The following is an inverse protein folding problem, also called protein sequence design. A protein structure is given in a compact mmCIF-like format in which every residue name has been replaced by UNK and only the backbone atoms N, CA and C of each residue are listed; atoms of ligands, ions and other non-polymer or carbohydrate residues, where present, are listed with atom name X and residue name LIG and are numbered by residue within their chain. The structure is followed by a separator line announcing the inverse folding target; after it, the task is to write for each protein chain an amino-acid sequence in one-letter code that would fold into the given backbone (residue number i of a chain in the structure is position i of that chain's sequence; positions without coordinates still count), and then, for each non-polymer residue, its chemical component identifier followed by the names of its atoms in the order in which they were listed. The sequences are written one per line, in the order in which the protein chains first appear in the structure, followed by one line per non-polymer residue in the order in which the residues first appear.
data_IF_591545899593
#
_entry.id   IF_591545899593
#
_cell.length_a   1.000
_cell.length_b   1.000
_cell.length_c   1.000
_cell.angle_alpha   90.00
_cell.angle_beta   90.00
_cell.angle_gamma   90.00
#
_symmetry.space_group_name_H-M   'P 1'
#
loop_
_entity.id
_entity.type
_entity.pdbx_description
1 polymer ?
#
# COMPACT_ATOMS: atom_id res chain seq x y z
N UNK A 1 -27.06 5.32 8.95
CA UNK A 1 -25.95 5.90 9.02
C UNK A 1 -24.19 6.44 8.10
N UNK A 2 -24.35 5.88 7.70
CA UNK A 2 -22.70 5.33 6.60
C UNK A 2 -23.02 6.88 5.70
N UNK A 3 -24.67 7.08 4.96
CA UNK A 3 -24.97 7.77 3.83
C UNK A 3 -24.70 9.36 4.45
N UNK A 4 -25.40 9.60 5.90
CA UNK A 4 -25.34 10.74 7.07
C UNK A 4 -23.88 11.11 6.61
N UNK A 5 -22.92 10.61 6.92
CA UNK A 5 -21.60 10.72 7.72
C UNK A 5 -20.76 10.90 6.05
N UNK A 6 -20.95 10.47 5.07
CA UNK A 6 -20.72 10.46 3.69
C UNK A 6 -20.85 12.16 3.16
N UNK A 7 -22.24 12.24 3.29
CA UNK A 7 -22.91 13.38 2.52
C UNK A 7 -22.56 14.79 4.07
N UNK A 8 -21.77 14.69 4.92
CA UNK A 8 -21.92 16.04 5.81
C UNK A 8 -20.76 15.97 6.04
N UNK A 9 -20.00 17.04 5.03
CA UNK A 9 -18.72 17.46 5.62
C UNK A 9 -17.95 17.64 6.75
N UNK A 10 -18.89 18.43 7.79
CA UNK A 10 -18.33 18.63 9.01
C UNK A 10 -18.15 17.06 9.83
N UNK A 11 -19.43 16.48 10.04
CA UNK A 11 -19.17 15.04 10.26
C UNK A 11 -18.40 14.05 9.92
N UNK A 12 -18.33 13.79 8.33
CA UNK A 12 -16.83 13.59 7.87
C UNK A 12 -15.52 13.75 8.44
N UNK A 13 -15.20 14.77 8.78
CA UNK A 13 -14.01 15.63 9.53
C UNK A 13 -13.73 14.85 10.66
N UNK A 14 -15.13 14.95 11.85
CA UNK A 14 -14.69 14.70 12.81
C UNK A 14 -14.55 13.34 12.93
N UNK A 15 -15.04 12.30 12.34
CA UNK A 15 -15.34 10.73 12.27
C UNK A 15 -13.73 10.63 12.44
N UNK A 16 -12.98 11.18 10.58
CA UNK A 16 -11.78 10.96 10.19
C UNK A 16 -10.84 11.26 11.34
N UNK A 17 -11.20 12.35 12.30
CA UNK A 17 -10.29 13.30 12.88
C UNK A 17 -10.20 12.57 14.35
N UNK A 18 -11.36 11.28 14.34
CA UNK A 18 -11.35 10.38 15.78
C UNK A 18 -10.66 9.13 15.27
N UNK A 19 -10.31 8.81 14.07
CA UNK A 19 -9.05 7.66 13.19
C UNK A 19 -8.23 7.94 13.45
N UNK A 20 -8.06 9.27 12.86
CA UNK A 20 -6.57 9.53 12.49
C UNK A 20 -6.38 10.92 12.69
N UNK A 21 -4.92 11.08 13.51
CA UNK A 21 -4.87 12.70 14.03
C UNK A 21 -4.41 13.44 12.82
N UNK A 22 -4.41 14.71 13.08
CA UNK A 22 -4.14 15.66 11.90
C UNK A 22 -2.61 15.55 12.34
N UNK A 23 -2.36 15.60 10.77
CA UNK A 23 -0.46 15.21 10.47
C UNK A 23 0.00 14.21 10.54
N UNK A 24 -1.28 13.12 11.69
CA UNK A 24 -0.30 11.43 11.61
C UNK A 24 -0.67 10.58 10.39
N UNK A 25 0.42 9.89 9.67
CA UNK A 25 0.07 9.40 8.64
C UNK A 25 -0.48 7.76 9.07
N UNK A 26 -0.58 7.28 10.26
CA UNK A 26 -1.18 6.63 11.34
C UNK A 26 -2.71 6.31 11.88
N UNK A 27 -3.61 5.47 11.76
CA UNK A 27 -4.79 5.91 12.78
C UNK A 27 -4.30 6.01 14.33
N UNK A 28 -5.09 6.08 15.03
CA UNK A 28 -4.83 6.03 16.35
C UNK A 28 -4.78 4.72 16.71
N UNK A 29 -3.98 4.62 18.09
CA UNK A 29 -3.91 3.30 19.27
C UNK A 29 -4.70 2.54 19.16
N UNK A 30 -6.15 3.11 19.03
CA UNK A 30 -7.47 2.34 19.70
C UNK A 30 -8.03 1.67 18.93
N UNK A 31 -7.74 2.17 17.39
CA UNK A 31 -8.70 1.84 15.71
C UNK A 31 -6.82 0.85 15.73
N UNK A 32 -6.43 0.69 16.04
CA UNK A 32 -5.45 -0.01 15.77
C UNK A 32 -5.27 -1.42 16.38
N UNK A 33 -5.57 -1.65 17.76
CA UNK A 33 -6.23 -2.53 18.85
C UNK A 33 -7.41 -2.82 18.57
N UNK A 34 -8.40 -2.02 18.59
CA UNK A 34 -9.85 -2.35 19.02
C UNK A 34 -10.55 -2.94 17.64
N UNK A 35 -10.07 -2.03 16.45
CA UNK A 35 -11.47 -1.63 15.12
C UNK A 35 -10.61 -3.12 14.17
N UNK A 36 -8.41 -2.46 14.06
CA UNK A 36 -8.12 -3.06 12.85
C UNK A 36 -8.19 -4.54 12.87
N UNK A 37 -8.16 -5.41 14.33
CA UNK A 37 -7.95 -6.88 13.83
C UNK A 37 -9.33 -7.39 13.32
N UNK A 38 -10.77 -6.26 13.73
CA UNK A 38 -11.64 -7.53 12.99
C UNK A 38 -11.90 -7.33 11.79
N UNK A 39 -11.70 -5.82 11.26
CA UNK A 39 -12.10 -5.66 9.24
C UNK A 39 -10.41 -5.94 8.91
N UNK A 40 -9.45 -6.16 9.42
CA UNK A 40 -8.49 -7.02 8.10
C UNK A 40 -8.12 -8.23 8.69
N UNK A 41 -7.64 -8.68 7.65
CA UNK A 41 -7.71 -10.35 7.39
C UNK A 41 -6.21 -10.51 7.36
N UNK A 42 -5.84 -11.61 8.56
CA UNK A 42 -4.11 -11.97 9.00
C UNK A 42 -4.62 -13.36 8.71
N UNK A 43 -3.70 -14.15 7.48
CA UNK A 43 -3.92 -15.84 7.22
C UNK A 43 -3.18 -16.37 8.66
N UNK A 44 -3.16 -17.39 8.48
CA UNK A 44 -2.37 -18.73 9.76
C UNK A 44 -0.85 -18.04 9.14
N UNK A 45 -0.13 -18.35 10.17
CA UNK A 45 1.31 -18.16 10.32
C UNK A 45 2.20 -17.18 9.44
N UNK A 46 0.99 -16.06 8.89
CA UNK A 46 1.63 -14.68 8.22
C UNK A 46 2.35 -14.41 9.49
N UNK A 47 3.67 -13.52 9.23
CA UNK A 47 4.16 -13.21 10.10
C UNK A 47 4.44 -11.77 10.17
N UNK A 48 4.34 -10.34 10.75
CA UNK A 48 4.77 -9.13 10.66
C UNK A 48 5.64 -8.79 11.78
N UNK A 49 6.71 -8.29 11.22
CA UNK A 49 8.08 -8.25 12.14
C UNK A 49 7.91 -6.66 13.11
N UNK A 50 8.28 -7.07 14.23
CA UNK A 50 7.48 -5.93 15.18
C UNK A 50 7.83 -4.55 14.37
N UNK A 51 8.86 -4.64 13.85
CA UNK A 51 9.15 -2.93 13.67
C UNK A 51 8.57 -2.72 12.35
N UNK A 52 8.02 -3.54 11.61
CA UNK A 52 6.98 -2.85 10.89
C UNK A 52 6.15 -2.13 10.78
N UNK A 53 5.56 -1.07 9.85
CA UNK A 53 5.06 0.11 9.54
C UNK A 53 3.85 -0.07 9.23
N UNK A 54 2.72 -0.52 9.98
CA UNK A 54 1.13 -0.40 9.25
C UNK A 54 0.61 0.82 9.30
N UNK A 55 0.17 1.67 8.74
CA UNK A 55 -0.18 2.44 7.95
C UNK A 55 -1.86 2.34 7.62
N UNK A 56 -2.57 1.37 8.53
CA UNK A 56 -3.62 0.85 7.48
C UNK A 56 -4.71 1.13 8.42
N UNK A 57 -5.80 2.13 7.87
CA UNK A 57 -7.13 2.13 8.00
C UNK A 57 -7.84 1.17 7.79
N UNK A 58 -8.94 1.47 8.71
CA UNK A 58 -10.03 0.63 8.43
C UNK A 58 -11.52 0.35 7.39
N UNK A 59 -11.42 1.68 6.80
CA UNK A 59 -12.57 1.64 5.90
C UNK A 59 -11.73 1.46 4.04
N UNK A 60 -10.48 0.84 4.12
CA UNK A 60 -10.07 -0.24 3.06
C UNK A 60 -9.23 -1.44 3.54
N UNK A 61 -9.41 -2.17 2.27
CA UNK A 61 -8.98 -3.46 2.77
C UNK A 61 -7.86 -3.29 2.92
N UNK A 62 -7.26 -4.14 3.92
CA UNK A 62 -5.65 -4.95 4.08
C UNK A 62 -6.00 -5.84 4.35
N UNK A 63 -4.96 -6.99 3.57
CA UNK A 63 -5.15 -8.67 3.85
C UNK A 63 -3.51 -9.19 3.41
N UNK A 64 -3.45 -10.41 4.56
CA UNK A 64 -2.27 -10.38 4.63
C UNK A 64 -2.63 -12.19 4.45
N UNK A 65 -2.22 -12.77 3.48
CA UNK A 65 -2.20 -14.75 2.93
C UNK A 65 -1.62 -15.10 4.16
N UNK A 66 -1.94 -16.55 4.28
CA UNK A 66 -1.02 -17.40 5.04
C UNK A 66 0.11 -17.60 4.74
N UNK A 67 1.37 -17.89 5.86
CA UNK A 67 2.63 -17.85 5.83
C UNK A 67 2.94 -16.64 5.05
N UNK A 68 2.81 -15.50 5.00
CA UNK A 68 3.33 -14.22 4.40
C UNK A 68 4.02 -13.79 5.54
N UNK A 69 5.05 -13.29 4.70
CA UNK A 69 6.28 -12.28 5.80
C UNK A 69 6.38 -10.42 5.78
N UNK A 70 6.61 -10.49 6.26
CA UNK A 70 6.57 -8.31 6.62
C UNK A 70 7.51 -8.11 7.02
N UNK A 71 9.01 -8.49 6.70
CA UNK A 71 10.01 -7.28 7.69
C UNK A 71 9.65 -6.40 8.46
N UNK A 72 10.83 -6.03 8.98
CA UNK A 72 11.49 -4.93 10.16
C UNK A 72 11.29 -3.50 8.91
N UNK A 73 11.03 -2.78 9.36
CA UNK A 73 11.15 -1.50 8.82
C UNK A 73 10.12 -1.29 7.58
N UNK A 74 9.57 -2.60 7.31
CA UNK A 74 8.56 -2.16 6.00
C UNK A 74 7.40 -1.72 6.17
N UNK A 75 7.07 -0.89 5.57
CA UNK A 75 5.74 0.17 5.66
C UNK A 75 4.85 -0.40 4.59
N UNK A 76 3.66 -0.92 4.62
CA UNK A 76 2.77 -0.88 4.19
C UNK A 76 1.17 0.15 4.64
N UNK A 77 0.75 0.86 3.63
CA UNK A 77 0.05 2.09 3.87
C UNK A 77 -1.64 1.78 2.43
N UNK A 78 -2.74 1.58 3.42
CA UNK A 78 -3.51 1.34 2.48
C UNK A 78 -4.82 2.59 2.35
N UNK A 79 -3.80 4.30 3.08
CA UNK A 79 -4.60 4.80 2.67
C UNK A 79 -5.09 5.58 1.47
N UNK A 80 -4.55 5.26 0.20
CA UNK A 80 -5.01 5.08 -1.02
C UNK A 80 -5.73 4.39 -1.62
N UNK A 81 -5.58 3.36 -1.31
CA UNK A 81 -5.86 2.19 -1.76
C UNK A 81 -5.79 0.83 -1.37
N UNK A 82 -6.68 -0.36 -1.38
CA UNK A 82 -6.35 -1.29 -1.07
C UNK A 82 -5.13 -2.07 -0.95
N UNK A 83 -4.85 -3.03 0.02
CA UNK A 83 -3.23 -3.93 -0.21
C UNK A 83 -3.34 -5.06 0.34
N UNK A 84 -3.55 -5.79 -0.75
CA UNK A 84 -3.86 -7.40 -0.84
C UNK A 84 -2.16 -8.05 -0.80
N UNK A 85 -1.90 -8.98 0.19
CA UNK A 85 -0.57 -9.37 -0.01
C UNK A 85 -1.22 -11.41 0.19
N UNK A 86 -0.48 -12.07 -1.08
CA UNK A 86 -0.99 -13.34 -1.06
C UNK A 86 -0.53 -14.34 0.16
N UNK A 87 -0.64 -15.57 -0.31
CA UNK A 87 -0.04 -16.36 0.39
C UNK A 87 1.48 -17.00 0.52
N UNK A 88 2.12 -16.57 1.45
CA UNK A 88 3.57 -17.23 1.65
C UNK A 88 4.48 -16.27 0.88
N UNK A 89 3.78 -14.81 0.66
CA UNK A 89 4.47 -13.59 -0.16
C UNK A 89 5.39 -13.03 1.09
N UNK A 90 6.44 -12.26 0.01
CA UNK A 90 7.60 -11.66 1.40
C UNK A 90 7.91 -10.35 0.49
N UNK A 91 7.90 -9.56 1.94
CA UNK A 91 8.23 -8.09 1.30
C UNK A 91 9.35 -8.14 2.54
N UNK A 92 10.36 -7.71 1.67
CA UNK A 92 12.01 -7.46 2.43
C UNK A 92 11.94 -6.54 2.86
N UNK A 93 13.10 -6.20 3.91
CA UNK A 93 13.55 -5.13 4.66
C UNK A 93 13.34 -3.47 4.21
N UNK A 94 12.35 -2.98 4.64
CA UNK A 94 12.77 -1.56 4.71
C UNK A 94 11.71 -1.18 3.14
N UNK A 95 11.27 -2.13 2.63
CA UNK A 95 10.16 -1.80 1.50
C UNK A 95 9.00 -0.94 2.10
N UNK A 96 8.42 -0.43 0.77
CA UNK A 96 7.41 0.67 0.99
C UNK A 96 6.48 -0.04 0.09
N UNK A 97 4.84 0.50 0.69
CA UNK A 97 3.86 -0.35 -0.62
C UNK A 97 2.68 0.74 -0.03
N UNK A 98 2.11 1.20 -1.36
CA UNK A 98 1.33 1.88 -1.06
C UNK A 98 0.41 1.82 -1.83
N UNK A 99 -1.54 1.47 -1.44
CA UNK A 99 -2.46 1.09 -1.91
C UNK A 99 -2.84 2.18 -2.80
N UNK A 100 -3.28 1.46 -4.08
CA UNK A 100 -3.52 -0.17 -4.30
C UNK A 100 -2.77 -0.46 -5.23
N UNK A 101 -2.68 -2.07 -4.11
CA UNK A 101 -1.10 -2.67 -4.49
C UNK A 101 -1.97 -4.53 -4.04
N UNK A 102 -1.90 -5.01 -4.96
CA UNK A 102 -1.99 -6.71 -4.77
C UNK A 102 -0.39 -7.55 -5.36
N UNK A 103 -0.21 -8.28 -4.10
CA UNK A 103 0.67 -8.78 -4.23
C UNK A 103 0.20 -10.66 -4.55
N UNK A 104 0.83 -11.14 -5.60
CA UNK A 104 0.03 -12.72 -5.53
C UNK A 104 0.97 -13.51 -4.42
N UNK A 105 0.69 -15.21 -4.77
CA UNK A 105 0.99 -15.91 -4.13
C UNK A 105 2.53 -16.34 -4.03
N UNK A 106 3.08 -16.63 -2.79
CA UNK A 106 4.67 -16.68 -3.28
C UNK A 106 5.63 -15.28 -4.06
N UNK A 107 5.05 -14.41 -3.73
CA UNK A 107 5.05 -13.20 -4.71
C UNK A 107 6.60 -12.69 -3.41
N UNK A 108 7.95 -12.30 -4.17
CA UNK A 108 8.98 -11.87 -3.48
C UNK A 108 8.86 -10.53 -3.79
N UNK A 109 9.02 -9.44 -2.81
CA UNK A 109 9.70 -7.99 -2.63
C UNK A 109 11.04 -8.25 -2.12
N UNK A 110 12.49 -8.08 -2.98
CA UNK A 110 13.11 -7.71 -2.06
C UNK A 110 13.37 -6.66 -1.06
N UNK A 111 14.88 -6.21 -0.93
CA UNK A 111 14.99 -4.82 0.33
C UNK A 111 14.69 -3.40 -0.69
N UNK A 112 14.42 -2.89 0.38
CA UNK A 112 13.85 -1.32 0.24
C UNK A 112 13.23 -0.86 -1.36
N UNK A 113 11.97 -1.93 -1.94
CA UNK A 113 11.20 -1.72 -2.98
C UNK A 113 10.11 -0.64 -2.37
N UNK A 114 10.33 0.09 -3.55
CA UNK A 114 9.08 0.69 -3.53
C UNK A 114 7.89 0.71 -4.26
N UNK A 115 6.65 0.65 -4.06
CA UNK A 115 5.55 0.15 -4.88
C UNK A 115 4.74 1.36 -4.59
N UNK A 116 4.11 1.77 -5.34
CA UNK A 116 3.10 3.26 -5.17
C UNK A 116 1.63 2.65 -5.96
N UNK A 117 0.73 2.12 -5.54
CA UNK A 117 -0.68 2.23 -6.69
C UNK A 117 -1.61 3.61 -6.91
N UNK A 118 -0.97 4.55 -6.31
CA UNK A 118 -1.37 5.87 -6.99
C UNK A 118 -0.02 6.90 -7.02
N UNK A 119 -0.63 8.12 -8.09
CA UNK A 119 0.48 9.18 -8.11
C UNK A 119 -0.66 10.79 -8.11
N UNK A 120 0.02 11.62 -7.58
CA UNK A 120 -0.42 12.65 -7.93
C UNK A 120 -0.95 13.50 -9.08
N UNK A 121 -1.62 13.89 -9.34
CA UNK A 121 -2.22 14.61 -10.97
C UNK A 121 -1.32 15.40 -11.22
N UNK A 122 -0.79 16.15 -12.46
CA UNK A 122 0.41 16.82 -12.63
C UNK A 122 -0.15 17.75 -14.20
N UNK A 123 -1.34 16.95 -14.51
CA UNK A 123 -1.82 17.46 -15.82
C UNK A 123 -2.14 18.73 -15.83
N UNK A 124 -2.41 19.54 -14.89
CA UNK A 124 -2.73 21.10 -15.19
C UNK A 124 -1.56 21.09 -14.30
N UNK A 125 -0.26 22.04 -14.65
CA UNK A 125 0.85 22.89 -14.59
C UNK A 125 0.25 24.26 -13.48
N UNK A 126 -1.19 24.42 -14.12
CA UNK A 126 -1.39 25.98 -13.29
C UNK A 126 -1.73 25.28 -11.84
N UNK A 127 -2.12 24.41 -11.43
CA UNK A 127 -2.29 24.01 -9.84
C UNK A 127 -1.27 23.19 -9.00
N UNK A 128 -2.12 23.74 -7.74
CA UNK A 128 -0.58 22.87 -7.14
C UNK A 128 -1.19 21.37 -6.98
N UNK A 129 0.22 20.66 -6.73
CA UNK A 129 -0.40 19.25 -7.27
C UNK A 129 -1.06 18.56 -6.13
N UNK A 130 -0.93 19.26 -4.94
CA UNK A 130 -1.99 18.26 -3.97
C UNK A 130 -2.80 18.94 -4.03
N UNK A 131 -3.33 20.22 -4.64
CA UNK A 131 -5.00 20.30 -5.22
C UNK A 131 -5.28 19.54 -6.44
N UNK A 132 -4.70 18.60 -7.17
CA UNK A 132 -4.96 18.06 -7.75
C UNK A 132 -5.74 16.92 -7.55
N UNK A 133 -6.25 15.97 -8.57
CA UNK A 133 -7.08 14.69 -8.10
C UNK A 133 -5.92 13.35 -8.18
N UNK A 134 -5.88 12.57 -7.03
CA UNK A 134 -4.94 11.98 -7.21
C UNK A 134 -5.62 10.19 -8.10
N UNK A 135 -4.41 10.54 -9.16
CA UNK A 135 -4.67 9.15 -10.19
C UNK A 135 -4.17 7.61 -9.28
N UNK A 136 -5.02 7.09 -9.27
CA UNK A 136 -4.98 5.40 -8.45
C UNK A 136 -5.09 4.61 -9.61
N UNK A 137 -4.31 3.30 -9.32
CA UNK A 137 -4.27 2.30 -10.73
C UNK A 137 -3.46 0.92 -9.81
N UNK A 138 -4.12 0.23 -9.65
CA UNK A 138 -3.47 -1.20 -8.96
C UNK A 138 -2.55 -1.77 -9.69
N UNK A 139 -1.23 -1.74 -8.80
CA UNK A 139 -0.10 -1.94 -9.15
C UNK A 139 -0.55 -4.18 -8.77
N UNK A 140 -0.62 -4.73 -9.64
CA UNK A 140 -0.82 -5.81 -9.64
C UNK A 140 0.56 -6.75 -9.22
N UNK A 141 1.42 -7.78 -8.59
CA UNK A 141 2.88 -8.24 -8.87
C UNK A 141 1.94 -10.08 -8.89
N UNK A 142 2.37 -10.37 -9.96
CA UNK A 142 1.86 -11.73 -10.06
C UNK A 142 2.45 -12.76 -8.94
N UNK A 143 1.85 -13.67 -8.82
CA UNK A 143 2.13 -15.17 -8.26
C UNK A 143 3.53 -15.36 -8.77
N UNK A 144 4.64 -15.94 -7.45
CA UNK A 144 5.87 -16.12 -7.96
C UNK A 144 6.65 -15.79 -8.31
N UNK A 145 6.49 -13.91 -8.71
CA UNK A 145 6.97 -13.23 -9.36
C UNK A 145 7.84 -12.32 -7.98
N UNK A 146 9.46 -11.93 -9.05
CA UNK A 146 10.33 -11.39 -7.62
C UNK A 146 10.44 -10.44 -8.56
N UNK A 147 10.83 -8.80 -7.35
CA UNK A 147 11.12 -7.86 -7.65
C UNK A 147 12.46 -7.78 -6.72
N UNK A 148 14.04 -7.05 -7.54
CA UNK A 148 15.08 -7.27 -7.14
C UNK A 148 14.98 -5.96 -6.20
N UNK A 149 15.70 -6.08 -5.36
CA UNK A 149 16.01 -5.59 -4.08
C UNK A 149 16.36 -3.39 -4.98
N UNK A 150 15.78 -2.65 -3.95
CA UNK A 150 15.64 -1.37 -4.37
C UNK A 150 15.20 -0.48 -5.76
N UNK A 151 14.39 -1.60 -6.52
CA UNK A 151 13.35 -0.82 -7.16
C UNK A 151 11.91 -0.26 -7.01
N UNK A 152 11.89 0.05 -8.05
CA UNK A 152 10.56 1.48 -7.91
C UNK A 152 9.65 0.61 -9.10
N UNK A 153 8.31 0.33 -8.20
CA UNK A 153 7.47 -0.03 -9.19
C UNK A 153 5.86 1.09 -8.83
N UNK A 154 5.29 2.03 -9.92
CA UNK A 154 4.20 2.94 -9.79
C UNK A 154 3.29 2.60 -10.61
N UNK A 155 2.37 3.25 -10.57
CA UNK A 155 0.67 3.22 -10.39
C UNK A 155 1.19 3.79 -12.54
N UNK A 156 0.31 2.69 -12.85
CA UNK A 156 0.59 2.88 -14.68
C UNK A 156 1.23 1.95 -15.03
N UNK A 157 2.15 0.83 -14.49
CA UNK A 157 2.65 -0.01 -15.19
C UNK A 157 2.56 -1.49 -14.14
N UNK A 158 1.99 -1.99 -15.36
CA UNK A 158 1.56 -3.82 -15.11
C UNK A 158 2.97 -4.20 -14.94
N UNK A 159 3.61 -4.50 -14.24
CA UNK A 159 4.52 -5.43 -14.15
C UNK A 159 4.13 -6.87 -13.76
N UNK A 160 3.68 -7.41 -15.48
CA UNK A 160 3.21 -9.09 -15.40
C UNK A 160 4.76 -9.59 -15.62
N UNK A 161 5.16 -10.63 -14.77
CA UNK A 161 6.69 -10.94 -15.20
C UNK A 161 5.85 -12.83 -14.76
N UNK A 162 6.62 -13.71 -16.21
CA UNK A 162 6.11 -15.22 -16.44
C UNK A 162 6.50 -15.65 -14.70
N UNK A 163 5.65 -16.55 -14.43
CA UNK A 163 6.20 -17.88 -13.13
C UNK A 163 7.50 -17.72 -13.03
N UNK A 164 8.79 -17.30 -11.90
CA UNK A 164 9.80 -17.45 -12.07
C UNK A 164 10.70 -16.41 -12.71
N UNK A 165 9.96 -15.43 -13.24
CA UNK A 165 11.05 -14.03 -13.75
C UNK A 165 11.57 -13.14 -12.96
N UNK A 166 12.38 -12.78 -12.98
CA UNK A 166 12.65 -11.35 -11.84
C UNK A 166 12.50 -10.39 -13.03
N UNK A 167 11.91 -9.50 -12.99
CA UNK A 167 11.95 -7.76 -13.18
C UNK A 167 13.31 -7.33 -13.04
N UNK A 168 13.92 -6.74 -14.42
CA UNK A 168 14.88 -6.38 -14.57
C UNK A 168 14.93 -4.65 -13.64
N UNK A 169 15.65 -4.37 -13.08
CA UNK A 169 15.95 -2.50 -12.61
C UNK A 169 15.70 -1.92 -13.59
N UNK A 170 14.51 -1.14 -13.79
CA UNK A 170 13.79 -0.37 -14.37
C UNK A 170 14.96 1.30 -13.88
N UNK A 171 16.09 1.64 -14.71
CA UNK A 171 16.71 2.84 -14.40
C UNK A 171 15.83 4.06 -15.32
N UNK A 172 15.67 5.00 -14.74
CA UNK A 172 14.80 6.13 -14.60
C UNK A 172 15.17 6.24 -16.14
N UNK A 173 13.92 6.52 -17.19
CA UNK A 173 14.72 6.97 -18.49
C UNK A 173 14.58 8.76 -17.85
N UNK A 174 15.95 9.49 -18.31
CA UNK A 174 16.25 10.39 -18.58
C UNK A 174 15.66 10.74 -19.80
N UNK A 175 14.74 11.56 -19.34
CA UNK A 175 13.85 12.63 -20.75
C UNK A 175 15.42 13.70 -21.24
N UNK A 176 15.87 13.45 -22.51
CA UNK A 176 15.81 14.12 -23.41
C UNK A 176 15.49 15.65 -23.67
N UNK A 177 16.10 16.28 -23.52
CA UNK A 177 15.61 17.77 -24.30
C UNK A 177 14.59 17.66 -25.20
#
# INVERSE_FOLDING_TARGET
MIEKIRNNPRLKQFVIGLISPHRHPRPRLWVRWFVNPFVHKKGRGALIRRHARLDVFPWRRFEVGRDALIEDYAVVNNGAGDVVIGDQARIGIGSVIIGPVRLGDRAGLGQHVFISGFNHGYADGTRDSNAQELVRKEVTIGRESHIGANSVVVAGNAARSAPGASLPRTSPRTASP
#
